data_IF_176331828350
#
_entry.id   IF_176331828350
#
_cell.length_a   1.000
_cell.length_b   1.000
_cell.length_c   1.000
_cell.angle_alpha   90.00
_cell.angle_beta   90.00
_cell.angle_gamma   90.00
#
_symmetry.space_group_name_H-M   'P 1'
#
loop_
_entity.id
_entity.type
_entity.pdbx_description
1 polymer ?
#
# COMPACT_ATOMS: atom_id res chain seq x y z
N UNK A 1 28.10 24.70 58.95
CA UNK A 1 27.70 25.57 58.63
C UNK A 1 27.99 26.30 57.86
N UNK A 2 27.17 26.28 56.36
CA UNK A 2 27.27 27.62 55.51
C UNK A 2 28.95 27.85 54.55
N UNK A 3 28.80 27.77 53.27
CA UNK A 3 28.97 28.49 52.43
C UNK A 3 29.95 29.56 52.22
N UNK A 4 30.61 29.53 51.49
CA UNK A 4 30.36 29.50 49.57
C UNK A 4 31.85 29.42 49.13
N UNK A 5 31.69 29.33 47.53
CA UNK A 5 32.12 29.12 46.54
C UNK A 5 33.13 30.38 45.77
N UNK A 6 34.25 30.44 45.25
CA UNK A 6 34.67 31.35 44.28
C UNK A 6 35.80 30.70 43.21
N UNK A 7 35.61 30.56 42.56
CA UNK A 7 36.80 30.70 40.90
C UNK A 7 37.81 29.65 41.11
N UNK A 8 38.59 29.43 40.06
CA UNK A 8 38.81 30.18 38.62
C UNK A 8 38.90 29.17 37.36
N UNK A 9 38.49 29.12 36.42
CA UNK A 9 39.41 28.32 34.72
C UNK A 9 38.43 29.13 33.76
N UNK A 10 39.44 30.09 33.23
CA UNK A 10 39.48 30.82 31.67
C UNK A 10 39.16 29.95 30.79
N UNK A 11 37.75 29.66 29.58
CA UNK A 11 37.67 30.83 28.38
C UNK A 11 38.31 30.28 27.36
N UNK A 12 37.66 29.70 26.47
CA UNK A 12 37.77 29.89 25.53
C UNK A 12 35.86 30.21 24.41
N UNK A 13 35.68 31.46 24.22
CA UNK A 13 33.91 30.95 23.29
C UNK A 13 34.77 31.46 22.16
N UNK A 14 34.05 30.86 20.70
CA UNK A 14 33.61 31.22 19.76
C UNK A 14 31.98 30.66 19.20
N UNK A 15 31.30 31.57 19.27
CA UNK A 15 30.31 31.45 18.70
C UNK A 15 30.01 31.76 17.05
N UNK A 16 29.01 31.37 16.58
CA UNK A 16 27.86 31.01 15.17
C UNK A 16 28.76 30.21 14.06
N UNK A 17 27.73 30.23 13.35
CA UNK A 17 26.40 29.74 12.72
C UNK A 17 25.86 28.68 12.23
N UNK A 18 24.55 28.04 12.35
CA UNK A 18 23.63 27.83 11.10
C UNK A 18 24.55 26.49 9.80
N UNK A 19 24.23 25.58 10.03
CA UNK A 19 23.67 25.00 9.11
C UNK A 19 22.78 23.32 9.18
N UNK A 20 21.45 24.15 8.95
CA UNK A 20 20.55 22.72 8.98
C UNK A 20 20.98 21.72 7.73
N UNK A 21 21.64 20.67 8.32
CA UNK A 21 21.55 19.40 7.20
C UNK A 21 20.26 18.51 7.19
N UNK A 22 19.47 19.11 6.36
CA UNK A 22 18.70 17.97 5.74
C UNK A 22 19.43 16.36 5.43
N UNK A 23 19.35 15.93 6.69
CA UNK A 23 19.46 14.52 6.51
C UNK A 23 18.24 13.86 5.07
N UNK A 24 19.11 13.49 4.62
CA UNK A 24 18.57 12.58 3.41
C UNK A 24 18.23 11.08 3.52
N UNK A 25 16.88 10.95 4.42
CA UNK A 25 16.44 9.68 4.51
C UNK A 25 16.73 8.45 3.71
N UNK A 26 18.20 7.69 4.24
CA UNK A 26 18.41 6.46 3.55
C UNK A 26 17.10 5.43 3.24
N UNK A 27 17.14 5.00 2.14
CA UNK A 27 16.01 3.66 2.01
C UNK A 27 16.15 2.75 3.23
N UNK A 28 15.02 2.76 4.07
CA UNK A 28 15.74 1.25 4.47
C UNK A 28 15.07 0.53 4.01
N UNK A 29 16.10 -0.98 4.00
CA UNK A 29 15.96 -1.92 3.41
C UNK A 29 15.39 -3.20 4.60
N UNK A 30 14.04 -2.73 4.74
CA UNK A 30 13.00 -4.05 4.83
C UNK A 30 13.16 -5.40 4.97
N UNK A 31 14.15 -5.41 5.83
CA UNK A 31 14.73 -7.41 6.03
C UNK A 31 13.75 -7.75 7.18
N UNK A 32 12.51 -8.32 6.77
CA UNK A 32 11.46 -8.97 7.49
C UNK A 32 10.75 -10.04 6.59
N UNK A 33 11.36 -11.46 6.82
CA UNK A 33 11.11 -12.62 6.57
C UNK A 33 11.25 -13.44 5.46
N UNK A 34 11.67 -14.72 5.08
CA UNK A 34 12.57 -15.49 4.70
C UNK A 34 11.69 -15.75 2.94
N UNK A 35 11.47 -15.03 2.35
CA UNK A 35 11.72 -15.19 0.81
C UNK A 35 12.73 -16.10 0.14
N UNK A 36 12.23 -16.34 -0.79
CA UNK A 36 13.37 -17.61 -1.37
C UNK A 36 14.10 -16.26 -1.50
N UNK A 37 15.69 -16.71 -1.67
CA UNK A 37 16.93 -15.66 -1.96
C UNK A 37 16.79 -15.69 -3.04
N UNK A 38 16.35 -14.24 -3.42
CA UNK A 38 16.69 -13.82 -5.10
C UNK A 38 18.28 -13.88 -5.65
N UNK A 39 17.92 -13.87 -6.62
CA UNK A 39 19.23 -13.97 -7.25
C UNK A 39 19.93 -12.52 -7.56
N UNK A 40 20.86 -12.68 -7.58
CA UNK A 40 21.79 -10.95 -7.26
C UNK A 40 20.97 -10.11 -8.82
N UNK A 41 21.06 -10.90 -9.73
CA UNK A 41 20.04 -9.68 -10.96
C UNK A 41 18.94 -9.68 -10.19
N UNK A 42 17.93 -10.08 -9.86
CA UNK A 42 16.42 -9.95 -8.93
C UNK A 42 16.49 -9.14 -8.25
N UNK A 43 17.53 -9.19 -7.28
CA UNK A 43 17.77 -8.53 -6.38
C UNK A 43 17.77 -6.67 -6.72
N UNK A 44 18.48 -6.44 -7.72
CA UNK A 44 19.19 -5.38 -8.36
C UNK A 44 18.42 -4.71 -8.94
N UNK A 45 17.32 -5.46 -10.29
CA UNK A 45 15.89 -5.05 -10.37
C UNK A 45 15.18 -4.69 -9.46
N UNK A 46 14.70 -5.81 -8.80
CA UNK A 46 14.30 -5.04 -7.53
C UNK A 46 14.63 -3.37 -6.83
N UNK A 47 15.86 -3.60 -6.32
CA UNK A 47 16.29 -2.29 -6.12
C UNK A 47 16.03 -0.76 -7.18
N UNK A 48 16.25 -0.95 -8.04
CA UNK A 48 15.75 -0.17 -9.06
C UNK A 48 14.01 0.21 -9.18
N UNK A 49 13.49 -0.83 -8.68
CA UNK A 49 12.53 -0.61 -9.01
C UNK A 49 11.55 0.23 -7.68
N UNK A 50 12.19 -0.01 -6.84
CA UNK A 50 12.15 0.86 -5.17
C UNK A 50 12.60 1.87 -5.40
N UNK A 51 13.54 2.12 -5.73
CA UNK A 51 14.32 3.53 -5.72
C UNK A 51 13.47 4.24 -7.41
N UNK A 52 12.89 3.54 -7.64
CA UNK A 52 11.95 4.21 -9.02
C UNK A 52 10.81 5.03 -8.37
N UNK A 53 9.97 3.75 -7.56
CA UNK A 53 8.73 4.46 -6.56
C UNK A 53 8.97 5.62 -5.75
N UNK A 54 9.99 5.38 -4.98
CA UNK A 54 10.48 6.08 -4.08
C UNK A 54 10.69 7.41 -4.82
N UNK A 55 11.33 7.86 -5.86
CA UNK A 55 11.57 9.00 -6.46
C UNK A 55 10.44 9.92 -6.70
N UNK A 56 10.90 11.22 -5.87
CA UNK A 56 9.44 12.46 -6.27
C UNK A 56 9.60 13.12 -7.46
N UNK A 57 10.43 12.71 -8.27
CA UNK A 57 10.45 12.69 -9.77
C UNK A 57 9.41 11.91 -10.45
N UNK A 58 9.53 11.01 -9.76
CA UNK A 58 8.10 10.05 -10.70
C UNK A 58 7.19 10.10 -9.66
N UNK A 59 6.78 10.48 -8.59
CA UNK A 59 5.94 10.01 -7.67
C UNK A 59 5.57 11.13 -6.92
N UNK A 60 4.16 11.42 -6.66
CA UNK A 60 3.81 12.34 -5.51
C UNK A 60 2.84 11.37 -4.69
N UNK A 61 4.03 11.32 -3.02
CA UNK A 61 2.99 10.19 -2.10
C UNK A 61 2.81 11.41 -1.22
N UNK A 62 1.42 10.90 -0.30
CA UNK A 62 1.42 11.80 0.76
C UNK A 62 0.14 10.70 1.63
N UNK A 63 -0.32 10.67 3.05
CA UNK A 63 -1.04 10.44 3.38
C UNK A 63 -2.18 11.13 3.32
N UNK A 64 -3.24 10.44 2.79
CA UNK A 64 -4.58 10.95 2.37
C UNK A 64 -5.14 11.81 3.37
N UNK A 65 -5.58 12.97 3.18
CA UNK A 65 -6.32 14.02 4.16
C UNK A 65 -7.85 13.81 3.93
N UNK A 66 -8.37 12.91 4.09
CA UNK A 66 -10.23 13.22 3.80
C UNK A 66 -10.91 14.14 4.50
N UNK A 67 -10.91 15.20 4.02
CA UNK A 67 -11.99 15.91 4.40
C UNK A 67 -13.69 15.45 4.36
N UNK A 68 -13.82 15.24 5.06
CA UNK A 68 -15.68 15.14 5.07
C UNK A 68 -16.06 16.60 5.38
N UNK A 69 -16.74 17.03 4.38
CA UNK A 69 -17.85 18.38 4.32
C UNK A 69 -18.56 17.83 5.52
N UNK A 70 -18.53 17.62 6.43
CA UNK A 70 -19.38 18.09 8.39
C UNK A 70 -19.70 19.63 7.55
N UNK A 71 -20.60 19.73 7.16
CA UNK A 71 -21.73 21.26 7.11
C UNK A 71 -21.33 21.76 8.40
N UNK A 72 -21.06 21.39 9.68
CA UNK A 72 -20.92 21.62 10.84
C UNK A 72 -20.00 22.01 11.51
N UNK A 73 -18.90 21.05 11.36
CA UNK A 73 -17.49 21.13 12.13
C UNK A 73 -16.33 21.65 11.62
N UNK A 74 -15.77 22.90 12.61
CA UNK A 74 -14.48 23.63 12.04
C UNK A 74 -13.70 22.74 12.21
N UNK A 75 -13.24 21.60 12.70
CA UNK A 75 -11.90 20.86 12.67
C UNK A 75 -11.59 19.35 11.79
N UNK A 76 -10.48 19.71 10.95
CA UNK A 76 -10.58 19.07 9.97
C UNK A 76 -9.57 17.93 10.55
N UNK A 77 -10.07 16.47 11.12
CA UNK A 77 -9.42 15.29 11.25
C UNK A 77 -9.29 14.65 9.94
N UNK A 78 -7.87 14.00 9.72
CA UNK A 78 -7.92 12.88 9.23
C UNK A 78 -8.82 11.39 9.79
N UNK A 79 -9.98 11.37 8.60
CA UNK A 79 -10.43 10.04 9.01
C UNK A 79 -9.96 8.88 8.76
N UNK A 80 -8.99 8.33 8.65
CA UNK A 80 -8.04 7.28 9.26
C UNK A 80 -6.82 7.60 8.73
N UNK A 81 -5.56 7.42 9.79
CA UNK A 81 -4.24 7.85 9.51
C UNK A 81 -3.45 7.00 8.95
N UNK A 82 -4.27 5.58 8.36
CA UNK A 82 -3.86 4.38 7.75
C UNK A 82 -4.14 4.65 6.42
N UNK A 83 -4.60 5.93 5.40
CA UNK A 83 -4.62 6.22 4.14
C UNK A 83 -3.47 6.48 3.36
N UNK A 84 -3.07 6.39 2.84
CA UNK A 84 -2.08 6.56 1.77
C UNK A 84 -1.93 6.91 0.44
N UNK A 85 -1.36 7.78 -0.59
CA UNK A 85 -2.04 7.86 -1.68
C UNK A 85 -0.32 7.90 -2.29
N UNK A 86 -0.50 7.75 -4.05
CA UNK A 86 0.76 7.87 -4.43
C UNK A 86 0.74 7.70 -6.14
N UNK A 87 0.88 8.72 -6.70
CA UNK A 87 0.51 9.12 -7.53
C UNK A 87 1.08 8.88 -8.79
N UNK A 88 1.75 8.60 -9.75
CA UNK A 88 2.35 8.31 -10.57
C UNK A 88 2.49 9.01 -11.49
N UNK A 89 3.67 10.12 -11.89
CA UNK A 89 3.89 11.97 -12.66
C UNK A 89 4.33 11.03 -13.75
N UNK A 90 3.55 11.64 -15.56
CA UNK A 90 4.22 11.97 -16.44
C UNK A 90 4.90 12.89 -16.57
N UNK A 91 5.74 12.93 -18.03
CA UNK A 91 6.72 14.27 -18.20
C UNK A 91 5.77 15.50 -18.06
N UNK A 92 4.60 15.73 -18.26
CA UNK A 92 4.18 17.18 -18.15
C UNK A 92 3.26 17.30 -17.13
N UNK A 93 3.77 16.44 -15.66
CA UNK A 93 3.32 16.44 -14.64
C UNK A 93 1.65 15.51 -14.74
N UNK A 94 1.28 15.22 -16.08
CA UNK A 94 0.00 14.56 -15.94
C UNK A 94 0.12 13.09 -14.95
N UNK A 95 -0.97 12.80 -14.64
CA UNK A 95 -1.10 11.41 -13.98
C UNK A 95 -1.03 10.13 -14.59
N UNK A 96 0.01 9.73 -14.51
CA UNK A 96 0.05 8.17 -15.16
C UNK A 96 -0.40 6.93 -14.44
N UNK A 97 -0.53 7.26 -13.40
CA UNK A 97 -1.37 5.88 -12.41
C UNK A 97 -1.43 6.84 -10.90
N UNK A 98 -2.73 5.97 -10.45
CA UNK A 98 -3.54 6.25 -9.14
C UNK A 98 -3.44 5.30 -7.87
N UNK A 99 -2.87 5.36 -6.71
CA UNK A 99 -3.06 4.22 -6.39
C UNK A 99 -3.21 4.61 -4.09
N UNK A 100 -4.13 4.34 -4.27
CA UNK A 100 -5.18 4.75 -3.06
C UNK A 100 -5.60 3.65 -1.97
N UNK A 101 -4.84 3.38 -1.28
CA UNK A 101 -4.37 2.53 -0.12
C UNK A 101 -4.77 2.29 1.32
N UNK A 102 -5.06 1.64 1.77
CA UNK A 102 -5.01 2.05 3.40
C UNK A 102 -4.94 0.31 4.39
N UNK A 103 -3.90 0.60 4.72
CA UNK A 103 -2.60 -0.32 5.84
C UNK A 103 -3.23 -0.20 7.00
N UNK A 104 -3.79 -1.03 7.76
CA UNK A 104 -3.89 -1.44 9.29
C UNK A 104 -3.15 -2.56 10.09
N UNK A 105 -3.15 -2.97 11.12
CA UNK A 105 -2.41 -4.10 11.35
C UNK A 105 -4.18 -5.22 11.12
N UNK A 106 -3.76 -6.06 10.68
CA UNK A 106 -4.76 -7.17 9.96
C UNK A 106 -5.09 -6.99 9.14
N UNK A 107 -5.39 -6.11 8.50
CA UNK A 107 -6.49 -5.70 7.07
C UNK A 107 -5.82 -4.46 6.45
N UNK A 108 -5.18 -5.04 5.25
CA UNK A 108 -5.36 -3.91 4.24
C UNK A 108 -5.79 -3.86 3.21
N UNK A 109 -6.57 -2.71 2.83
CA UNK A 109 -7.76 -2.49 2.21
C UNK A 109 -6.87 -1.44 1.04
N UNK A 110 -6.79 -2.26 -0.67
CA UNK A 110 -6.88 -1.34 -1.74
C UNK A 110 -8.15 -1.03 -2.43
N UNK A 111 -7.91 0.54 -2.56
CA UNK A 111 -9.31 1.57 -2.83
C UNK A 111 -9.10 1.43 -4.27
N UNK A 112 -8.14 2.14 -4.68
CA UNK A 112 -7.81 2.33 -6.15
C UNK A 112 -6.38 1.84 -6.72
N UNK A 113 -6.29 1.31 -7.58
CA UNK A 113 -4.57 0.90 -8.23
C UNK A 113 -4.88 0.93 -9.76
N UNK A 114 -4.66 2.25 -10.28
CA UNK A 114 -4.92 2.12 -11.78
C UNK A 114 -3.70 2.74 -11.76
N UNK A 115 -3.55 1.95 -13.75
CA UNK A 115 -2.13 2.59 -14.11
C UNK A 115 -2.83 2.81 -15.65
N UNK A 116 -2.25 4.34 -15.90
CA UNK A 116 -3.06 4.57 -17.21
C UNK A 116 -1.85 4.39 -18.78
N UNK A 117 -0.85 3.91 -18.10
CA UNK A 117 0.17 4.01 -19.43
C UNK A 117 0.82 2.44 -19.37
N UNK A 118 1.54 1.68 -20.29
CA UNK A 118 2.22 0.61 -20.27
C UNK A 118 3.86 0.47 -19.93
N UNK A 119 4.18 1.40 -19.22
CA UNK A 119 5.52 1.44 -18.97
C UNK A 119 5.68 0.38 -17.73
N UNK A 120 6.58 -0.35 -17.97
CA UNK A 120 6.80 -1.35 -17.07
C UNK A 120 8.21 -1.07 -15.90
N UNK A 121 8.08 0.38 -15.80
CA UNK A 121 9.10 0.54 -14.66
C UNK A 121 9.35 0.35 -13.14
N UNK A 122 7.82 -0.31 -12.73
CA UNK A 122 7.16 -0.83 -11.12
C UNK A 122 6.21 -1.60 -11.98
N UNK A 123 6.25 -2.81 -10.27
CA UNK A 123 4.66 -2.64 -10.26
C UNK A 123 3.81 -2.62 -8.84
N UNK A 124 2.66 -2.36 -9.04
CA UNK A 124 1.47 -2.09 -7.97
C UNK A 124 1.82 -2.92 -6.85
N UNK A 125 2.42 -4.31 -6.83
CA UNK A 125 3.14 -4.58 -5.31
C UNK A 125 4.55 -3.99 -4.90
N UNK A 126 5.52 -3.19 -5.83
CA UNK A 126 6.46 -2.28 -5.27
C UNK A 126 5.99 -1.35 -4.62
N UNK A 127 4.28 -0.80 -5.13
CA UNK A 127 3.58 0.56 -4.54
C UNK A 127 3.06 0.51 -3.23
N UNK A 128 2.57 -0.99 -3.28
CA UNK A 128 1.79 -1.26 -2.31
C UNK A 128 3.32 -1.37 -0.76
N UNK A 129 4.36 -1.90 -1.11
CA UNK A 129 5.18 -2.08 -0.40
C UNK A 129 5.99 -0.88 0.32
N UNK A 130 5.83 0.32 -0.61
CA UNK A 130 6.16 1.65 -0.24
C UNK A 130 5.22 2.33 0.64
N UNK A 131 4.14 2.22 0.25
CA UNK A 131 2.93 2.61 1.28
C UNK A 131 3.02 1.76 2.36
N UNK A 132 2.95 0.39 2.34
CA UNK A 132 2.81 0.21 3.91
C UNK A 132 4.10 0.34 4.78
N UNK A 133 5.38 0.56 4.00
CA UNK A 133 6.71 0.94 4.82
C UNK A 133 5.95 2.55 5.75
N UNK A 134 5.76 2.85 4.75
CA UNK A 134 5.58 4.63 5.44
C UNK A 134 4.00 4.69 6.04
N UNK A 135 2.78 4.29 6.15
CA UNK A 135 2.18 3.90 6.95
C UNK A 135 2.56 3.18 8.25
N UNK A 136 3.31 2.17 8.16
CA UNK A 136 3.80 0.86 9.30
C UNK A 136 4.69 1.90 10.45
N UNK A 137 5.56 2.56 9.86
CA UNK A 137 6.55 3.64 10.52
C UNK A 137 5.97 4.76 11.27
N UNK A 138 5.31 5.09 10.70
CA UNK A 138 4.32 6.76 10.98
C UNK A 138 3.84 6.00 12.77
N UNK A 139 3.34 4.86 12.54
CA UNK A 139 2.04 4.36 13.09
C UNK A 139 2.47 3.30 14.66
N UNK A 140 3.76 3.32 13.74
CA UNK A 140 4.52 2.07 14.99
C UNK A 140 4.08 0.65 14.86
N UNK A 141 3.62 0.13 13.66
CA UNK A 141 3.94 -0.99 13.23
C UNK A 141 3.83 -2.13 12.30
N UNK A 142 5.55 -1.27 12.11
CA UNK A 142 6.39 -2.53 11.05
C UNK A 142 6.06 -3.82 11.35
N UNK A 143 6.51 -4.96 10.21
CA UNK A 143 6.66 -6.05 10.39
C UNK A 143 5.50 -6.73 10.66
N UNK A 144 3.94 -5.78 11.18
CA UNK A 144 2.56 -6.46 11.53
C UNK A 144 1.93 -6.60 10.17
N UNK A 145 1.77 -8.06 9.74
CA UNK A 145 1.37 -8.38 8.26
C UNK A 145 -0.20 -8.36 8.55
N UNK A 146 -1.26 -8.42 7.42
CA UNK A 146 -2.46 -8.85 7.39
C UNK A 146 -3.01 -9.91 8.13
N UNK A 147 -4.16 -10.17 8.18
CA UNK A 147 -4.81 -11.27 7.85
C UNK A 147 -5.73 -11.63 6.78
N UNK A 148 -5.76 -10.28 6.38
CA UNK A 148 -6.98 -10.07 5.25
C UNK A 148 -6.54 -8.54 4.23
N UNK A 149 -6.37 -9.53 2.94
CA UNK A 149 -6.34 -8.05 2.07
C UNK A 149 -7.83 -8.20 1.65
N UNK A 150 -7.92 -6.91 1.24
CA UNK A 150 -9.54 -6.26 0.43
C UNK A 150 -8.92 -5.53 -0.35
N UNK A 151 -9.19 -5.81 -1.99
CA UNK A 151 -9.66 -5.32 -2.83
C UNK A 151 -11.00 -4.91 -2.70
N UNK A 152 -11.28 -3.90 -2.59
CA UNK A 152 -12.60 -2.64 -2.53
C UNK A 152 -13.28 -2.20 -4.49
N UNK A 153 -14.22 -2.30 -3.85
CA UNK A 153 -15.41 -2.25 -4.98
C UNK A 153 -14.56 -2.41 -7.13
N UNK A 154 -13.99 -3.27 -6.86
CA UNK A 154 -13.54 -4.22 -7.80
C UNK A 154 -14.79 -4.14 -9.20
N UNK A 155 -14.59 -3.53 -10.15
CA UNK A 155 -15.38 -2.63 -11.58
C UNK A 155 -14.54 -3.30 -12.11
N UNK A 156 -13.39 -4.16 -12.68
CA UNK A 156 -12.88 -4.44 -13.53
C UNK A 156 -13.39 -5.46 -14.07
N UNK A 157 -13.76 -5.74 -15.77
CA UNK A 157 -14.55 -6.52 -16.18
C UNK A 157 -13.97 -7.73 -16.31
N UNK A 158 -12.32 -7.78 -16.77
CA UNK A 158 -11.95 -9.10 -16.77
C UNK A 158 -11.48 -9.68 -15.50
N UNK A 159 -11.53 -8.88 -14.60
CA UNK A 159 -11.49 -9.59 -13.10
C UNK A 159 -13.31 -10.51 -12.81
N UNK A 160 -14.14 -9.55 -12.90
CA UNK A 160 -15.85 -9.81 -12.80
C UNK A 160 -16.33 -10.66 -13.73
N UNK A 161 -15.95 -10.71 -15.20
CA UNK A 161 -16.15 -11.86 -16.13
C UNK A 161 -15.06 -13.52 -15.27
N UNK A 162 -14.28 -13.26 -14.70
CA UNK A 162 -13.45 -14.33 -14.44
C UNK A 162 -14.02 -15.01 -13.39
N UNK A 163 -14.69 -14.07 -12.73
CA UNK A 163 -14.71 -14.67 -11.03
C UNK A 163 -16.45 -15.14 -11.35
N UNK A 164 -17.26 -14.87 -12.47
CA UNK A 164 -18.31 -14.69 -12.45
C UNK A 164 -18.87 -16.40 -12.54
N UNK A 165 -19.96 -16.67 -11.73
CA UNK A 165 -21.13 -18.01 -11.30
C UNK A 165 -20.05 -18.38 -10.01
N UNK A 166 -18.49 -18.05 -9.69
CA UNK A 166 -18.26 -19.10 -9.05
C UNK A 166 -18.70 -18.88 -6.98
N UNK A 167 -18.96 -20.00 -6.60
CA UNK A 167 -19.26 -19.87 -5.27
C UNK A 167 -18.57 -19.25 -4.46
N UNK A 168 -18.92 -18.11 -3.64
CA UNK A 168 -17.95 -17.59 -2.37
C UNK A 168 -17.03 -18.19 -1.84
N UNK A 169 -15.81 -18.34 -1.37
CA UNK A 169 -15.35 -19.29 -0.22
C UNK A 169 -14.39 -20.77 -0.57
N UNK A 170 -14.92 -20.96 -2.27
CA UNK A 170 -14.21 -21.80 -2.61
C UNK A 170 -13.21 -21.93 -3.00
N UNK A 171 -12.52 -23.17 -3.71
CA UNK A 171 -11.02 -23.20 -4.20
C UNK A 171 -11.35 -22.76 -5.23
N UNK A 172 -12.24 -23.05 -6.01
CA UNK A 172 -12.38 -22.79 -7.63
C UNK A 172 -12.24 -21.16 -7.48
N UNK A 173 -12.83 -20.37 -6.48
CA UNK A 173 -12.98 -19.17 -6.64
C UNK A 173 -11.34 -18.37 -6.62
N UNK A 174 -11.00 -18.99 -4.87
CA UNK A 174 -9.70 -18.82 -4.96
C UNK A 174 -8.74 -18.73 -5.72
N UNK A 175 -8.70 -20.22 -6.82
CA UNK A 175 -7.51 -20.80 -7.69
C UNK A 175 -7.87 -19.71 -9.07
N UNK A 176 -9.12 -19.26 -9.41
CA UNK A 176 -9.71 -18.70 -10.56
C UNK A 176 -9.24 -17.07 -10.47
N UNK A 177 -9.25 -16.91 -9.13
CA UNK A 177 -8.99 -14.87 -8.75
C UNK A 177 -7.88 -14.94 -9.23
N UNK A 178 -7.03 -15.68 -8.00
CA UNK A 178 -5.17 -15.25 -8.08
C UNK A 178 -4.63 -15.84 -9.03
N UNK A 179 -5.07 -16.68 -10.12
CA UNK A 179 -4.26 -17.03 -11.21
C UNK A 179 -4.48 -16.44 -12.32
N UNK A 180 -5.72 -15.90 -12.66
CA UNK A 180 -6.51 -15.78 -14.07
C UNK A 180 -6.75 -13.95 -13.60
N UNK A 181 -7.08 -13.38 -13.04
CA UNK A 181 -7.49 -12.33 -13.29
C UNK A 181 -6.55 -11.36 -13.51
N UNK A 182 -6.36 -10.16 -13.27
CA UNK A 182 -5.83 -8.86 -13.28
C UNK A 182 -5.76 -8.55 -11.27
N UNK A 183 -6.54 -8.42 -11.08
CA UNK A 183 -6.64 -8.01 -9.43
C UNK A 183 -6.01 -8.70 -8.61
N UNK A 184 -6.10 -10.48 -8.82
CA UNK A 184 -5.80 -11.48 -8.03
C UNK A 184 -4.33 -11.73 -8.66
N UNK A 185 -3.84 -11.57 -9.48
CA UNK A 185 -2.52 -11.56 -9.91
C UNK A 185 -1.18 -10.42 -9.61
N UNK A 186 -1.89 -9.47 -8.93
CA UNK A 186 -1.53 -8.21 -8.25
C UNK A 186 -1.58 -8.78 -7.06
N UNK A 187 -2.41 -9.36 -6.55
CA UNK A 187 -2.60 -9.65 -4.89
C UNK A 187 -1.56 -10.57 -4.54
N UNK A 188 -1.43 -12.02 -5.90
CA UNK A 188 -0.64 -12.98 -5.30
C UNK A 188 1.02 -12.40 -5.23
N UNK A 189 1.05 -11.14 -6.29
CA UNK A 189 2.56 -10.11 -5.91
C UNK A 189 2.58 -9.55 -4.73
N UNK A 190 1.53 -9.07 -3.84
CA UNK A 190 1.92 -8.33 -3.08
C UNK A 190 1.87 -9.69 -1.86
N UNK A 191 0.90 -10.68 -1.87
CA UNK A 191 1.52 -12.22 -0.85
C UNK A 191 2.98 -12.49 -0.90
N UNK A 192 3.38 -12.49 -2.71
CA UNK A 192 4.82 -13.15 -2.40
C UNK A 192 5.86 -12.27 -2.06
N UNK A 193 5.53 -11.14 -2.23
CA UNK A 193 6.48 -9.74 -1.64
C UNK A 193 6.91 -10.06 -0.02
N UNK A 194 5.70 -9.91 0.20
CA UNK A 194 5.21 -10.35 1.70
C UNK A 194 5.33 -11.31 2.59
N UNK A 195 6.01 -12.64 1.62
CA UNK A 195 5.92 -14.11 2.29
C UNK A 195 4.28 -14.45 2.53
N UNK A 196 3.62 -14.17 1.96
CA UNK A 196 2.13 -14.37 2.70
C UNK A 196 1.59 -15.70 1.55
N UNK A 197 0.30 -16.47 2.17
CA UNK A 197 -0.25 -17.25 1.13
C UNK A 197 -1.45 -17.34 1.56
N UNK A 198 -2.35 -17.10 0.71
CA UNK A 198 -4.04 -17.25 0.33
C UNK A 198 -4.70 -18.78 1.12
N UNK A 199 -5.74 -18.38 2.11
CA UNK A 199 -6.25 -19.70 2.85
C UNK A 199 -7.49 -19.65 2.37
N UNK A 200 -8.42 -18.61 1.77
CA UNK A 200 -9.66 -18.17 1.10
C UNK A 200 -9.92 -17.41 0.43
N UNK A 201 -10.44 -17.03 -0.69
CA UNK A 201 -11.32 -15.86 -1.32
C UNK A 201 -12.87 -15.94 -1.24
N UNK A 202 -13.24 -14.81 -0.75
CA UNK A 202 -14.42 -14.17 -0.13
C UNK A 202 -14.74 -13.35 -0.99
N UNK A 203 -16.08 -13.39 -1.52
CA UNK A 203 -16.68 -11.92 -2.37
C UNK A 203 -18.04 -11.95 -1.48
N UNK A 204 -17.77 -10.09 -1.51
CA UNK A 204 -18.64 -9.53 -0.37
C UNK A 204 -19.42 -8.28 -1.31
N UNK A 205 -20.29 -7.58 -0.81
CA UNK A 205 -21.13 -6.30 -1.12
C UNK A 205 -21.28 -6.22 -2.84
N UNK A 206 -21.67 -7.55 -3.50
CA UNK A 206 -22.03 -7.92 -4.63
C UNK A 206 -22.79 -6.36 -5.59
N UNK A 207 -22.28 -5.78 -6.38
CA UNK A 207 -23.94 -4.43 -7.28
C UNK A 207 -23.91 -5.81 -8.27
N UNK A 208 -24.75 -5.20 -8.52
CA UNK A 208 -25.59 -5.81 -9.62
C UNK A 208 -26.23 -4.01 -10.66
N UNK A 209 -25.87 -3.92 -12.21
CA UNK A 209 -26.38 -3.26 -13.00
C UNK A 209 -28.41 -4.29 -12.53
N UNK A 210 -29.08 -2.87 -12.83
CA UNK A 210 -30.59 -3.36 -12.84
C UNK A 210 -31.18 -4.56 -13.53
N UNK A 211 -31.80 -5.50 -12.12
CA UNK A 211 -31.53 -6.85 -12.88
C UNK A 211 -33.35 -6.83 -13.48
N UNK A 212 -32.93 -7.49 -14.79
CA UNK A 212 -33.80 -7.92 -15.53
C UNK A 212 -35.14 -8.53 -15.11
N UNK A 213 -36.47 -8.65 -16.44
CA UNK A 213 -37.60 -9.47 -15.70
C UNK A 213 -37.53 -10.37 -14.80
N UNK A 214 -36.56 -11.35 -15.53
CA UNK A 214 -35.98 -12.61 -15.44
C UNK A 214 -35.20 -12.96 -13.72
N UNK A 215 -34.85 -11.86 -13.01
CA UNK A 215 -34.45 -11.75 -12.08
C UNK A 215 -32.59 -11.91 -12.14
N UNK A 216 -31.56 -11.65 -13.22
CA UNK A 216 -30.30 -11.72 -13.31
C UNK A 216 -30.26 -9.91 -13.90
N UNK A 217 -29.27 -10.11 -12.79
CA UNK A 217 -28.15 -8.59 -12.99
C UNK A 217 -27.03 -8.70 -13.25
N UNK A 218 -26.36 -8.00 -14.25
CA UNK A 218 -24.97 -8.00 -14.87
C UNK A 218 -24.15 -7.49 -13.21
N UNK A 219 -23.40 -8.10 -12.79
CA UNK A 219 -22.09 -7.57 -11.44
C UNK A 219 -21.16 -6.33 -12.25
N UNK A 220 -21.47 -5.11 -11.61
CA UNK A 220 -20.51 -4.39 -12.02
C UNK A 220 -19.45 -3.97 -10.94
N UNK A 221 -19.68 -4.39 -9.86
CA UNK A 221 -19.01 -4.38 -8.21
C UNK A 221 -18.96 -5.10 -7.85
N UNK A 222 -18.06 -5.48 -6.75
CA UNK A 222 -17.40 -6.40 -5.88
C UNK A 222 -16.64 -5.98 -4.59
N UNK A 223 -16.47 -6.46 -3.68
CA UNK A 223 -15.68 -6.40 -2.59
C UNK A 223 -14.46 -7.99 -2.64
N UNK A 224 -13.48 -8.17 -2.44
CA UNK A 224 -13.12 -9.53 -2.82
C UNK A 224 -11.74 -9.51 -1.78
N UNK A 225 -12.19 -10.52 -0.64
CA UNK A 225 -11.49 -10.51 0.42
C UNK A 225 -10.65 -11.67 0.69
N UNK A 226 -9.10 -11.83 0.49
CA UNK A 226 -8.27 -12.72 0.49
C UNK A 226 -7.83 -13.05 1.74
N UNK A 227 -8.20 -14.03 2.38
CA UNK A 227 -7.77 -14.11 3.86
C UNK A 227 -6.38 -14.72 3.48
N UNK A 228 -5.68 -14.69 4.58
CA UNK A 228 -3.75 -14.51 4.16
C UNK A 228 -3.01 -15.34 5.67
N UNK A 229 -1.99 -15.81 5.34
CA UNK A 229 -1.22 -16.62 6.41
C UNK A 229 0.15 -16.09 6.00
N UNK A 230 0.81 -15.90 6.91
CA UNK A 230 2.52 -15.97 6.76
C UNK A 230 2.51 -17.64 5.93
N UNK A 231 3.54 -17.55 4.80
CA UNK A 231 4.13 -18.91 4.19
C UNK A 231 4.62 -19.56 5.16
N UNK A 232 4.14 -20.85 5.03
CA UNK A 232 5.11 -21.97 6.54
C UNK A 232 6.59 -21.93 5.51
N UNK A 233 7.71 -21.99 6.31
CA UNK A 233 9.29 -21.77 6.06
C UNK A 233 9.97 -23.62 5.63
#
# INVERSE_FOLDING_TARGET
MTDRISSSSNNLNIVDTDKVDTKTSSASTLSHTSAPARSSPELDELKKRQEFVANKSNFKHQFSADKEKNKNEKTSKPISPYKYESNYKGSNNSIYGEFKNKFKPKKWTFIENIRFDDERNFFASDIAQYQYTQVSEKHGFQGKLPDIIKRECVANDDTLEGIKGLESGTQELQDKFLTSTPNGKTSQRIMNDFGLTATKVELRNPEYESINEKGEGELKGVDILIHVKPKDS
#
